data_IF_292303142176
#
_entry.id   IF_292303142176
#
_cell.length_a   1.000
_cell.length_b   1.000
_cell.length_c   1.000
_cell.angle_alpha   90.00
_cell.angle_beta   90.00
_cell.angle_gamma   90.00
#
_symmetry.space_group_name_H-M   'P 1'
#
loop_
_entity.id
_entity.type
_entity.pdbx_description
1 polymer ?
#
# COMPACT_ATOMS: atom_id res chain seq x y z
N UNK A 1 73.84 -38.48 -44.22
CA UNK A 1 73.44 -39.96 -43.36
C UNK A 1 71.78 -39.19 -43.11
N UNK A 2 70.96 -39.19 -43.83
CA UNK A 2 69.45 -39.34 -43.67
C UNK A 2 68.70 -38.20 -41.95
N UNK A 3 67.83 -36.94 -42.34
CA UNK A 3 66.49 -37.54 -43.01
C UNK A 3 65.43 -36.93 -41.82
N UNK A 4 65.32 -35.75 -41.91
CA UNK A 4 63.63 -35.40 -41.83
C UNK A 4 62.89 -35.44 -40.46
N UNK A 5 62.15 -34.90 -39.75
CA UNK A 5 60.83 -34.55 -40.25
C UNK A 5 60.54 -33.16 -39.34
N UNK A 6 58.98 -32.65 -40.31
CA UNK A 6 58.67 -31.64 -40.74
C UNK A 6 57.65 -30.92 -39.52
N UNK A 7 57.21 -29.64 -39.53
CA UNK A 7 55.06 -29.66 -39.15
C UNK A 7 55.28 -29.06 -38.07
N UNK A 8 54.46 -28.30 -37.06
CA UNK A 8 53.84 -27.16 -37.59
C UNK A 8 53.67 -26.20 -36.71
N UNK A 9 53.29 -24.96 -37.40
CA UNK A 9 53.18 -23.53 -36.76
C UNK A 9 51.84 -23.39 -36.15
N UNK A 10 51.63 -23.34 -35.08
CA UNK A 10 50.21 -22.80 -34.03
C UNK A 10 50.13 -21.37 -34.14
N UNK A 11 48.80 -20.91 -34.53
CA UNK A 11 48.27 -19.62 -34.74
C UNK A 11 47.60 -19.81 -33.53
N UNK A 12 47.56 -19.04 -32.76
CA UNK A 12 47.21 -18.08 -31.12
C UNK A 12 45.72 -17.59 -31.82
N UNK A 13 44.69 -18.48 -32.13
CA UNK A 13 43.62 -17.57 -31.92
C UNK A 13 42.60 -16.92 -30.66
N UNK A 14 42.83 -15.53 -30.59
CA UNK A 14 42.71 -15.03 -28.88
C UNK A 14 40.84 -14.60 -29.37
N UNK A 15 40.30 -15.92 -28.66
CA UNK A 15 38.75 -15.57 -28.41
C UNK A 15 38.13 -14.76 -26.72
N UNK A 16 38.21 -13.79 -27.40
CA UNK A 16 37.75 -12.54 -26.49
C UNK A 16 36.09 -12.85 -26.10
N UNK A 17 35.76 -13.70 -25.16
CA UNK A 17 34.31 -13.59 -24.54
C UNK A 17 34.24 -12.20 -24.11
N UNK A 18 32.92 -11.75 -24.68
CA UNK A 18 31.84 -10.60 -24.32
C UNK A 18 31.17 -11.41 -23.26
N UNK A 19 31.16 -11.42 -21.85
CA UNK A 19 30.25 -11.64 -21.14
C UNK A 19 29.26 -10.17 -20.65
N UNK A 20 28.22 -10.52 -21.80
CA UNK A 20 26.92 -9.28 -21.59
C UNK A 20 26.64 -10.25 -20.41
N UNK A 21 27.00 -9.21 -19.34
CA UNK A 21 26.14 -9.36 -18.29
C UNK A 21 24.82 -8.47 -18.61
N UNK A 22 23.82 -9.72 -19.21
CA UNK A 22 22.68 -9.10 -18.78
C UNK A 22 21.93 -9.42 -17.20
N UNK A 23 21.77 -8.19 -17.04
CA UNK A 23 21.56 -7.86 -15.86
C UNK A 23 19.78 -7.99 -15.69
N UNK A 24 19.66 -9.07 -15.07
CA UNK A 24 18.58 -9.75 -14.06
C UNK A 24 17.42 -8.56 -14.44
N UNK A 25 16.35 -7.88 -15.83
CA UNK A 25 15.53 -7.09 -15.59
C UNK A 25 14.74 -8.05 -14.41
N UNK A 26 14.98 -7.72 -12.91
CA UNK A 26 14.24 -8.00 -11.85
C UNK A 26 12.88 -7.32 -12.40
N UNK A 27 11.71 -7.63 -12.88
CA UNK A 27 10.41 -7.38 -13.12
C UNK A 27 9.96 -7.38 -11.35
N UNK A 28 10.58 -6.33 -10.36
CA UNK A 28 10.17 -6.08 -9.19
C UNK A 28 8.95 -5.85 -9.69
N UNK A 29 7.66 -6.43 -9.38
CA UNK A 29 6.29 -6.01 -8.99
C UNK A 29 6.77 -4.64 -8.57
N UNK A 30 6.02 -3.99 -8.55
CA UNK A 30 6.39 -2.60 -8.26
C UNK A 30 5.63 -2.18 -7.24
N UNK A 31 6.82 -2.28 -6.43
CA UNK A 31 6.28 -2.38 -4.88
C UNK A 31 6.04 -0.72 -4.45
N UNK A 32 5.08 -0.32 -3.75
CA UNK A 32 5.05 0.99 -3.38
C UNK A 32 6.00 1.79 -2.41
N UNK A 33 6.16 2.75 -2.95
CA UNK A 33 7.56 3.53 -2.22
C UNK A 33 7.22 3.77 -0.74
N UNK A 34 8.06 3.96 0.34
CA UNK A 34 8.32 3.93 1.16
C UNK A 34 8.27 5.48 1.14
N UNK A 35 7.88 6.07 2.09
CA UNK A 35 8.10 8.09 2.22
C UNK A 35 6.34 8.70 2.65
N UNK A 36 6.41 9.71 2.21
CA UNK A 36 5.36 10.46 3.19
C UNK A 36 4.29 10.10 1.72
N UNK A 37 2.68 9.87 2.11
CA UNK A 37 1.88 9.20 0.87
C UNK A 37 0.30 10.83 1.35
N UNK A 38 0.06 10.83 0.80
CA UNK A 38 -1.57 11.65 0.98
C UNK A 38 -2.11 10.42 0.71
N UNK A 39 -3.26 10.50 1.41
CA UNK A 39 -4.32 9.70 1.49
C UNK A 39 -5.77 10.35 1.12
N UNK A 40 -6.78 9.65 -0.06
CA UNK A 40 -7.91 10.37 -0.12
C UNK A 40 -8.83 9.12 0.54
N UNK A 41 -10.00 9.63 0.90
CA UNK A 41 -10.87 8.47 1.41
C UNK A 41 -12.76 9.06 1.07
N UNK A 42 -13.39 8.79 0.00
CA UNK A 42 -14.73 9.53 0.35
C UNK A 42 -15.84 7.74 0.70
N UNK A 43 -16.53 8.33 1.77
CA UNK A 43 -17.62 7.19 2.11
C UNK A 43 -19.13 7.70 2.12
N UNK A 44 -19.38 6.92 2.04
CA UNK A 44 -21.04 7.10 2.17
C UNK A 44 -21.42 7.31 3.31
N UNK A 45 -20.55 6.77 4.74
CA UNK A 45 -21.00 7.07 6.14
C UNK A 45 -20.44 8.59 6.37
N UNK A 46 -19.44 9.41 5.61
CA UNK A 46 -19.22 10.98 5.86
C UNK A 46 -20.61 11.78 5.24
N UNK A 47 -21.20 11.15 4.41
CA UNK A 47 -22.40 12.00 3.98
C UNK A 47 -23.54 12.35 5.34
N UNK A 48 -24.07 11.14 6.46
CA UNK A 48 -24.66 11.26 7.48
C UNK A 48 -23.70 11.70 8.62
N UNK A 49 -22.70 11.42 8.78
CA UNK A 49 -21.86 12.40 9.82
C UNK A 49 -22.33 13.87 9.98
N UNK A 50 -22.53 14.06 11.78
CA UNK A 50 -22.72 15.58 11.63
C UNK A 50 -21.32 16.12 11.34
N UNK A 51 -22.06 17.28 10.76
CA UNK A 51 -20.90 18.49 10.00
C UNK A 51 -19.93 18.68 11.65
N UNK A 52 -18.78 18.70 11.90
CA UNK A 52 -18.15 19.35 12.75
C UNK A 52 -17.96 20.75 12.36
N UNK A 53 -18.01 21.82 12.99
CA UNK A 53 -17.71 22.70 12.94
C UNK A 53 -16.12 22.98 12.26
N UNK A 54 -15.35 24.19 12.10
CA UNK A 54 -14.10 24.37 11.54
C UNK A 54 -13.65 24.74 13.27
N UNK A 55 -14.23 25.52 13.90
CA UNK A 55 -14.32 25.55 15.42
C UNK A 55 -13.83 24.18 16.27
N UNK A 56 -14.98 23.73 16.30
CA UNK A 56 -14.86 22.26 17.20
C UNK A 56 -13.83 21.43 16.50
N UNK A 57 -13.08 21.23 15.13
CA UNK A 57 -11.82 20.23 14.25
C UNK A 57 -10.70 21.30 15.31
N UNK A 58 -10.71 22.75 15.26
CA UNK A 58 -9.73 23.72 15.80
C UNK A 58 -9.67 23.03 17.11
N UNK A 59 -10.63 22.95 18.33
CA UNK A 59 -10.45 22.71 19.64
C UNK A 59 -10.19 21.32 20.20
N UNK A 60 -10.79 20.59 19.20
CA UNK A 60 -9.99 18.78 19.29
C UNK A 60 -8.77 18.64 18.53
N UNK A 61 -8.26 19.71 17.84
CA UNK A 61 -6.89 19.49 17.49
C UNK A 61 -5.61 20.36 18.64
N UNK A 62 -6.47 21.67 19.27
CA UNK A 62 -5.88 22.11 20.48
C UNK A 62 -5.53 20.90 21.86
N UNK A 63 -6.90 19.93 21.37
CA UNK A 63 -6.69 19.01 22.89
C UNK A 63 -5.89 17.96 22.40
N UNK A 64 -5.43 17.98 21.19
CA UNK A 64 -4.39 17.04 20.64
C UNK A 64 -4.90 15.62 20.31
N UNK A 65 -6.54 15.97 19.76
CA UNK A 65 -6.79 14.64 18.79
C UNK A 65 -6.87 15.49 17.60
N UNK A 66 -5.96 14.27 16.64
CA UNK A 66 -5.73 14.36 15.56
C UNK A 66 -7.09 14.31 14.11
N UNK A 67 -7.51 15.27 13.78
CA UNK A 67 -8.77 15.88 13.31
C UNK A 67 -8.62 15.33 11.65
N UNK A 68 -8.94 14.53 11.10
CA UNK A 68 -8.64 14.55 8.99
C UNK A 68 -8.65 15.42 8.94
N UNK A 69 -8.49 15.83 7.88
CA UNK A 69 -9.11 16.71 6.65
C UNK A 69 -10.27 16.29 5.71
N UNK A 70 -11.14 17.58 5.41
CA UNK A 70 -12.04 17.36 4.45
C UNK A 70 -11.76 18.37 3.23
N UNK A 71 -11.01 17.54 2.12
CA UNK A 71 -11.32 18.13 1.11
C UNK A 71 -12.53 17.73 -0.04
N UNK A 72 -13.15 18.45 -1.23
CA UNK A 72 -13.81 17.58 -1.86
C UNK A 72 -14.77 16.60 -1.48
N UNK A 73 -15.24 17.19 -0.28
CA UNK A 73 -16.16 15.44 0.22
C UNK A 73 -15.18 14.15 0.70
N UNK A 74 -14.28 14.34 0.75
CA UNK A 74 -13.16 12.92 0.91
C UNK A 74 -12.35 13.82 1.98
N UNK A 75 -12.32 12.56 2.82
CA UNK A 75 -11.23 12.55 4.48
C UNK A 75 -9.62 12.71 3.43
N UNK A 76 -8.76 13.65 3.83
CA UNK A 76 -7.43 13.61 3.48
C UNK A 76 -6.83 13.85 4.74
N UNK A 77 -5.69 12.71 4.22
CA UNK A 77 -5.05 12.75 5.47
C UNK A 77 -3.17 12.18 4.91
N UNK A 78 -1.96 12.36 5.36
CA UNK A 78 -0.72 12.41 5.06
C UNK A 78 -0.67 10.95 6.28
N UNK A 79 0.27 10.26 5.39
CA UNK A 79 0.89 8.73 6.30
C UNK A 79 2.18 8.65 5.77
N UNK A 80 3.38 8.06 6.85
CA UNK A 80 4.20 7.83 6.90
C UNK A 80 4.32 5.99 6.30
N UNK A 81 4.81 5.78 4.89
CA UNK A 81 5.08 4.42 4.93
C UNK A 81 6.47 4.22 5.22
N UNK A 82 6.69 2.87 5.92
CA UNK A 82 7.69 2.18 5.84
C UNK A 82 7.70 1.66 4.86
N UNK A 83 9.41 1.21 4.66
CA UNK A 83 10.39 -0.19 3.83
C UNK A 83 9.39 -1.24 4.09
N UNK A 84 9.61 -2.05 5.43
CA UNK A 84 8.47 -2.82 5.98
C UNK A 84 7.09 -2.61 5.87
N UNK A 85 6.45 -1.72 5.51
CA UNK A 85 5.11 -1.96 5.08
C UNK A 85 4.86 -1.71 3.41
N UNK A 86 5.77 -1.02 2.83
CA UNK A 86 5.51 -1.02 1.54
C UNK A 86 6.19 -2.49 0.81
N UNK A 87 6.56 -3.42 1.22
CA UNK A 87 7.13 -4.42 1.26
C UNK A 87 6.13 -5.31 0.88
N UNK A 88 5.37 -5.15 1.81
CA UNK A 88 3.68 -5.91 2.44
C UNK A 88 2.98 -6.49 0.89
N UNK A 89 3.52 -5.33 0.19
CA UNK A 89 2.30 -4.89 -1.45
C UNK A 89 1.11 -5.34 -1.23
N UNK A 90 0.74 -4.85 0.17
CA UNK A 90 -0.84 -4.69 0.29
C UNK A 90 -0.92 -2.94 0.42
N UNK A 91 -1.82 -2.19 0.05
CA UNK A 91 -2.35 -1.03 0.26
C UNK A 91 -2.69 -0.95 2.02
N UNK A 92 -2.20 0.67 2.23
CA UNK A 92 -2.78 0.26 3.94
C UNK A 92 -3.94 0.64 4.00
N UNK A 93 -4.69 -0.61 4.66
CA UNK A 93 -5.91 -1.04 4.88
C UNK A 93 -6.11 0.11 6.62
N UNK A 94 -6.68 0.54 6.40
CA UNK A 94 -6.79 1.31 7.75
C UNK A 94 -7.17 0.45 9.00
N UNK A 95 -6.41 1.21 10.21
CA UNK A 95 -5.65 -0.02 11.50
C UNK A 95 -7.19 -1.26 11.48
N UNK A 96 -6.19 -1.90 11.90
CA UNK A 96 -6.49 -3.56 12.31
C UNK A 96 -7.32 -3.46 13.45
N UNK A 97 -7.78 -2.50 14.14
CA UNK A 97 -8.13 -2.32 15.45
C UNK A 97 -9.95 -2.66 15.25
N UNK A 98 -10.26 -3.33 15.01
CA UNK A 98 -11.83 -3.89 15.17
C UNK A 98 -12.06 -5.57 15.05
N UNK A 99 -11.90 -5.93 15.12
CA UNK A 99 -11.40 -7.66 14.80
C UNK A 99 -12.05 -7.89 13.21
N UNK A 100 -11.46 -7.08 12.70
CA UNK A 100 -11.28 -7.32 11.19
C UNK A 100 -9.92 -7.77 10.62
N UNK A 101 -10.34 -8.55 9.69
CA UNK A 101 -9.04 -9.65 9.08
C UNK A 101 -8.98 -9.68 7.50
N UNK A 102 -7.99 -8.94 7.18
CA UNK A 102 -7.74 -9.33 5.79
C UNK A 102 -7.59 -11.00 5.38
N UNK A 103 -8.15 -11.02 4.02
CA UNK A 103 -8.65 -13.03 3.84
C UNK A 103 -8.20 -13.10 2.11
N UNK A 104 -7.68 -13.58 1.52
CA UNK A 104 -7.65 -13.76 0.37
C UNK A 104 -7.19 -12.55 -0.38
N UNK A 105 -5.95 -12.09 0.07
CA UNK A 105 -5.38 -11.38 -0.67
C UNK A 105 -5.08 -12.02 -2.25
N UNK A 106 -5.19 -11.22 -3.36
CA UNK A 106 -4.63 -11.97 -4.82
C UNK A 106 -4.28 -10.27 -5.54
N UNK A 107 -3.39 -10.60 -6.03
CA UNK A 107 -2.47 -9.42 -7.20
C UNK A 107 -2.52 -10.22 -8.39
N UNK A 108 -2.58 -10.02 -9.41
CA UNK A 108 -2.53 -9.50 -10.91
C UNK A 108 -2.33 -8.56 -11.54
N UNK A 109 -0.61 -8.51 -11.74
CA UNK A 109 -0.32 -7.19 -12.39
C UNK A 109 -0.22 -6.23 -11.27
N UNK A 110 -1.17 -4.83 -11.92
CA UNK A 110 -1.37 -3.60 -11.15
C UNK A 110 -2.48 -3.96 -10.00
N UNK A 111 -3.75 -4.88 -10.78
CA UNK A 111 -4.43 -5.45 -9.98
C UNK A 111 -4.54 -6.20 -8.47
N UNK A 112 -5.47 -5.48 -7.57
CA UNK A 112 -5.32 -6.45 -6.36
C UNK A 112 -6.72 -6.82 -5.58
N UNK A 113 -7.09 -7.42 -4.91
CA UNK A 113 -8.27 -7.71 -3.98
C UNK A 113 -8.41 -8.62 -3.00
N UNK A 114 -8.91 -7.93 -1.68
CA UNK A 114 -8.88 -8.85 -0.56
C UNK A 114 -10.37 -9.05 0.09
N UNK A 115 -10.52 -10.04 0.73
CA UNK A 115 -11.77 -10.26 1.66
C UNK A 115 -11.47 -9.33 2.53
N UNK A 116 -12.80 -8.95 3.43
CA UNK A 116 -12.38 -8.59 4.97
C UNK A 116 -13.21 -8.87 5.34
N UNK A 117 -12.97 -9.68 6.86
CA UNK A 117 -13.91 -10.19 7.53
C UNK A 117 -13.84 -10.13 9.58
N UNK A 118 -14.80 -9.52 9.95
CA UNK A 118 -14.67 -8.64 10.60
C UNK A 118 -16.13 -9.99 11.71
N UNK A 119 -15.14 -9.95 12.95
CA UNK A 119 -15.80 -11.06 13.76
C UNK A 119 -15.89 -10.62 15.29
N UNK A 120 -15.29 -9.19 15.42
CA UNK A 120 -15.47 -8.06 16.79
C UNK A 120 -17.07 -8.30 17.42
N UNK A 121 -16.76 -7.81 18.86
CA UNK A 121 -17.91 -7.82 19.46
C UNK A 121 -18.77 -6.52 18.99
N UNK A 122 -17.84 -5.29 18.57
CA UNK A 122 -18.59 -4.16 18.39
C UNK A 122 -18.81 -4.39 16.84
N UNK A 123 -18.29 -5.16 16.08
CA UNK A 123 -18.34 -4.97 14.66
C UNK A 123 -18.26 -6.66 13.68
N UNK A 124 -19.23 -7.55 12.70
CA UNK A 124 -19.16 -8.48 12.52
C UNK A 124 -19.71 -8.16 10.83
N UNK A 125 -19.34 -8.58 10.11
CA UNK A 125 -19.47 -8.85 8.60
C UNK A 125 -18.14 -9.03 7.59
N UNK A 126 -19.03 -9.05 6.53
CA UNK A 126 -18.06 -9.08 5.36
C UNK A 126 -17.84 -7.93 4.60
N UNK A 127 -16.46 -8.14 3.67
CA UNK A 127 -16.19 -6.51 2.77
C UNK A 127 -15.47 -7.46 1.79
N UNK A 128 -15.11 -6.60 0.95
CA UNK A 128 -14.30 -6.64 -0.76
C UNK A 128 -13.94 -5.56 -0.54
N UNK A 129 -12.69 -5.76 -0.30
CA UNK A 129 -11.17 -4.79 -1.63
C UNK A 129 -11.15 -5.15 -3.07
N UNK A 130 -11.17 -3.97 -3.66
CA UNK A 130 -10.33 -4.29 -5.19
C UNK A 130 -9.69 -2.97 -5.37
N UNK A 131 -8.54 -3.10 -5.51
CA UNK A 131 -8.15 -2.07 -6.45
C UNK A 131 -6.65 -1.72 -7.30
N UNK A 132 -6.35 -1.20 -7.80
CA UNK A 132 -5.60 -0.91 -8.99
C UNK A 132 -4.21 -0.37 -8.59
N UNK A 133 -3.04 -0.54 -8.46
CA UNK A 133 -1.68 0.31 -8.33
C UNK A 133 -1.38 0.94 -9.84
N UNK A 134 -1.08 2.53 -9.78
CA UNK A 134 -0.48 3.48 -10.22
C UNK A 134 1.01 3.07 -10.71
N UNK A 135 1.69 2.14 -10.82
CA UNK A 135 3.11 1.54 -10.59
C UNK A 135 3.17 2.07 -9.21
N UNK A 136 4.41 2.41 -8.66
CA UNK A 136 4.75 2.48 -7.08
C UNK A 136 4.42 4.24 -6.47
N UNK A 137 4.27 4.56 -7.32
CA UNK A 137 3.65 6.40 -6.69
C UNK A 137 2.27 6.41 -6.51
N UNK A 138 1.31 5.21 -6.77
CA UNK A 138 0.08 5.95 -6.73
C UNK A 138 -0.94 4.37 -6.70
N UNK A 139 -2.25 4.56 -6.15
CA UNK A 139 -2.80 3.69 -5.76
C UNK A 139 -4.17 4.24 -5.92
N UNK A 140 -5.32 3.23 -6.56
CA UNK A 140 -7.39 3.39 -5.92
C UNK A 140 -7.63 2.43 -5.68
N UNK A 141 -8.86 2.24 -4.69
CA UNK A 141 -9.35 1.22 -4.26
C UNK A 141 -10.97 1.51 -4.12
N UNK A 142 -11.19 0.44 -4.37
CA UNK A 142 -12.84 0.30 -3.62
C UNK A 142 -13.11 -0.29 -2.51
N UNK A 143 -14.26 -0.33 -1.43
CA UNK A 143 -14.40 -0.97 0.11
C UNK A 143 -15.77 -1.24 -0.02
N UNK A 144 -16.39 -2.35 -0.39
CA UNK A 144 -18.04 -2.91 0.13
C UNK A 144 -17.71 -3.46 1.67
N UNK A 145 -18.67 -2.85 2.19
CA UNK A 145 -18.52 -3.77 3.76
C UNK A 145 -20.22 -4.03 3.98
N UNK A 146 -20.56 -5.19 4.36
CA UNK A 146 -21.85 -5.35 4.58
C UNK A 146 -21.64 -6.06 6.41
N UNK A 147 -22.73 -5.93 7.41
CA UNK A 147 -22.16 -6.52 8.13
C UNK A 147 -23.35 -5.35 9.47
N UNK A 148 -22.82 -5.61 10.83
CA UNK A 148 -23.47 -4.78 12.08
C UNK A 148 -21.98 -4.04 12.45
N UNK A 149 -22.51 -3.08 13.09
CA UNK A 149 -21.86 -2.01 14.13
C UNK A 149 -22.39 -1.72 15.45
N UNK A 150 -22.01 -1.88 15.89
CA UNK A 150 -22.69 -1.76 17.39
C UNK A 150 -24.52 -2.34 17.27
N UNK A 151 -23.97 -3.77 16.54
CA UNK A 151 -25.89 -4.06 16.91
C UNK A 151 -26.99 -3.22 15.59
N UNK A 152 -26.21 -1.98 14.54
CA UNK A 152 -26.96 -2.00 13.75
C UNK A 152 -26.53 -2.31 12.36
N UNK A 153 -27.34 -2.75 11.59
CA UNK A 153 -26.97 -2.99 10.35
C UNK A 153 -26.28 -1.77 9.86
N UNK A 154 -24.98 -2.21 8.77
CA UNK A 154 -24.05 -1.31 8.41
C UNK A 154 -24.21 -1.83 7.03
N UNK A 155 -24.14 -1.10 5.53
CA UNK A 155 -23.41 -1.41 4.13
C UNK A 155 -22.98 0.04 3.66
N UNK A 156 -21.86 -0.20 4.05
CA UNK A 156 -21.22 0.92 3.38
C UNK A 156 -20.21 0.79 2.10
N UNK A 157 -19.88 1.33 1.28
CA UNK A 157 -19.39 1.87 0.38
C UNK A 157 -18.30 3.18 0.32
N UNK A 158 -16.80 2.91 0.25
CA UNK A 158 -16.20 3.76 0.18
C UNK A 158 -14.98 3.43 -0.94
N UNK A 159 -14.41 4.98 -1.74
CA UNK A 159 -13.33 4.35 -2.71
C UNK A 159 -12.10 5.51 -1.67
N UNK A 160 -11.00 4.73 -2.31
CA UNK A 160 -10.13 5.57 -1.45
C UNK A 160 -8.98 5.63 -2.75
N UNK A 161 -7.76 6.81 -2.62
CA UNK A 161 -6.82 6.69 -3.38
C UNK A 161 -5.61 7.16 -2.55
N UNK A 162 -4.37 6.82 -2.75
CA UNK A 162 -3.17 6.61 -2.42
C UNK A 162 -2.01 7.38 -3.41
N UNK A 163 -1.26 8.77 -3.22
CA UNK A 163 -0.50 9.51 -3.40
C UNK A 163 0.99 9.76 -3.20
N UNK A 164 1.98 8.98 -3.63
CA UNK A 164 3.44 9.84 -3.42
C UNK A 164 3.75 10.62 -3.40
N UNK A 165 3.85 11.66 -2.20
CA UNK A 165 4.61 12.92 -2.18
C UNK A 165 6.09 12.81 -2.12
N UNK A 166 6.63 12.18 -0.97
CA UNK A 166 8.07 12.37 -0.88
C UNK A 166 8.72 11.38 -0.20
N UNK A 167 10.04 10.94 -0.24
CA UNK A 167 10.59 10.19 0.09
C UNK A 167 10.74 10.52 1.77
N UNK A 168 10.58 11.27 2.53
CA UNK A 168 10.93 12.08 3.45
C UNK A 168 9.60 11.94 3.90
N UNK A 169 9.39 12.19 5.25
CA UNK A 169 7.96 12.30 6.09
C UNK A 169 7.96 13.55 6.53
N UNK A 170 8.98 14.35 7.29
CA UNK A 170 8.71 15.36 8.01
C UNK A 170 8.70 14.98 8.77
N UNK A 171 7.69 15.70 9.66
CA UNK A 171 7.33 15.67 11.09
C UNK A 171 6.06 14.97 11.01
N UNK A 172 6.15 14.16 9.63
CA UNK A 172 4.32 13.22 9.96
C UNK A 172 5.13 11.61 10.22
N UNK A 173 4.76 11.49 11.80
CA UNK A 173 5.34 10.07 12.68
C UNK A 173 4.67 8.66 11.90
N UNK A 174 5.47 8.20 11.40
CA UNK A 174 5.18 6.48 10.91
C UNK A 174 3.73 6.23 11.30
N UNK A 175 2.63 5.36 10.65
CA UNK A 175 1.61 4.95 11.21
C UNK A 175 2.13 3.55 11.58
N UNK A 176 2.66 3.18 12.96
CA UNK A 176 3.11 2.47 13.33
C UNK A 176 2.17 1.19 13.28
N UNK A 177 2.32 -0.18 13.55
CA UNK A 177 1.46 -0.99 13.21
C UNK A 177 1.13 -0.91 14.85
N UNK A 178 -0.07 -0.51 15.44
CA UNK A 178 0.18 -0.46 16.52
C UNK A 178 -0.05 -1.79 17.56
N UNK A 179 0.91 -2.53 18.11
CA UNK A 179 1.66 -3.23 18.45
C UNK A 179 0.11 -3.52 19.81
N UNK A 180 -0.67 -5.03 20.05
CA UNK A 180 -1.42 -4.65 21.22
C UNK A 180 -1.00 -4.64 22.75
N UNK A 181 -1.33 -3.34 22.83
CA UNK A 181 -1.25 -2.97 24.47
C UNK A 181 -1.00 -4.64 25.03
N UNK A 182 0.39 -4.82 25.61
CA UNK A 182 0.62 -6.17 26.33
C UNK A 182 -0.43 -6.13 28.20
#
# INVERSE_FOLDING_TARGET
MQAKDTVMRKTVISMLICCTVGSPAAWAAETMKPGLWEMSMKSDAFKNMPKMSAEQMAQMRKMGVNVPQMQDGAMVSRVCITKEMAEREQAPMGRHDRGCQARNFQRSGNAYSSDIVCDGPDMKGTGKVKGTFAGDTGFTSTYDFKGTAHGRPVDNHHESSGKWLAADCGAVKPVTPMQPAK
#
